data_IF_260138429737
#
_entry.id   IF_260138429737
#
_cell.length_a   1.000
_cell.length_b   1.000
_cell.length_c   1.000
_cell.angle_alpha   90.00
_cell.angle_beta   90.00
_cell.angle_gamma   90.00
#
_symmetry.space_group_name_H-M   'P 1'
#
loop_
_entity.id
_entity.type
_entity.pdbx_description
1 polymer ?
#
# COMPACT_ATOMS: atom_id res chain seq x y z
N UNK A 1 29.76 1.60 -11.95
CA UNK A 1 28.24 0.94 -11.78
C UNK A 1 27.66 2.30 -11.30
N UNK A 2 26.72 3.00 -12.34
CA UNK A 2 25.63 3.62 -11.61
C UNK A 2 24.76 3.45 -11.04
N UNK A 3 24.88 3.80 -9.62
CA UNK A 3 23.93 3.37 -8.61
C UNK A 3 22.34 4.10 -9.09
N UNK A 4 21.45 3.17 -8.93
CA UNK A 4 20.25 3.62 -9.74
C UNK A 4 19.75 4.54 -8.95
N UNK A 5 19.09 5.64 -8.96
CA UNK A 5 18.45 7.00 -7.57
C UNK A 5 17.47 6.15 -6.93
N UNK A 6 18.11 5.49 -5.77
CA UNK A 6 17.34 5.49 -4.64
C UNK A 6 16.11 6.37 -4.46
N UNK A 7 14.69 6.17 -4.59
CA UNK A 7 13.41 6.72 -4.23
C UNK A 7 13.20 6.73 -2.61
N UNK A 8 12.62 8.21 -2.42
CA UNK A 8 13.03 8.95 -1.07
C UNK A 8 11.83 8.04 -0.53
N UNK A 9 11.31 7.63 -0.91
CA UNK A 9 9.93 7.08 -0.41
C UNK A 9 9.08 6.08 -1.68
N UNK A 10 9.21 4.58 -1.39
CA UNK A 10 8.63 3.63 -2.28
C UNK A 10 6.77 3.92 -2.53
N UNK A 11 6.07 4.36 -1.39
CA UNK A 11 4.79 4.25 -1.31
C UNK A 11 4.25 5.41 -0.44
N UNK A 12 3.00 5.71 -0.10
CA UNK A 12 2.44 6.57 0.53
C UNK A 12 2.48 6.47 1.89
N UNK A 13 2.99 5.37 2.64
CA UNK A 13 3.02 4.90 3.67
C UNK A 13 4.15 5.32 4.02
N UNK A 14 5.64 5.12 3.23
CA UNK A 14 7.30 5.61 3.23
C UNK A 14 7.22 6.78 3.00
N UNK A 15 6.07 7.99 2.42
CA UNK A 15 5.96 9.33 1.92
C UNK A 15 5.37 9.59 3.71
N UNK A 16 4.75 9.57 4.33
CA UNK A 16 3.65 9.70 5.84
C UNK A 16 5.01 9.88 6.59
N UNK A 17 5.77 8.79 6.50
CA UNK A 17 6.82 8.01 7.93
C UNK A 17 7.83 9.01 7.32
N UNK A 18 8.83 9.58 6.28
CA UNK A 18 9.33 10.67 5.84
C UNK A 18 9.17 11.82 6.33
N UNK A 19 7.64 12.58 5.96
CA UNK A 19 7.52 13.49 6.29
C UNK A 19 6.68 13.59 7.89
N UNK A 20 7.21 12.53 8.76
CA UNK A 20 6.43 12.52 10.26
C UNK A 20 5.03 12.96 10.42
N UNK A 21 3.97 12.35 9.19
CA UNK A 21 2.89 12.77 9.62
C UNK A 21 2.10 11.55 10.36
N UNK A 22 1.15 12.17 11.23
CA UNK A 22 0.57 11.17 12.12
C UNK A 22 -0.92 10.50 11.40
N UNK A 23 -1.36 9.54 11.65
CA UNK A 23 -2.37 8.62 11.40
C UNK A 23 -3.50 9.43 11.78
N UNK A 24 -3.87 10.15 12.52
CA UNK A 24 -4.61 11.06 13.39
C UNK A 24 -4.55 12.12 12.11
N UNK A 25 -3.69 12.77 11.63
CA UNK A 25 -3.69 13.94 10.63
C UNK A 25 -4.45 12.74 9.50
N UNK A 26 -3.62 11.82 9.23
CA UNK A 26 -4.14 11.72 7.80
C UNK A 26 -5.77 11.17 8.06
N UNK A 27 -6.39 10.85 8.52
CA UNK A 27 -7.72 10.32 8.95
C UNK A 27 -8.83 11.33 9.30
N UNK A 28 -8.08 12.83 9.65
CA UNK A 28 -8.63 13.93 9.55
C UNK A 28 -9.01 14.17 7.98
N UNK A 29 -7.93 14.29 7.61
CA UNK A 29 -7.77 15.27 5.92
C UNK A 29 -8.48 14.36 4.96
N UNK A 30 -8.20 12.86 5.13
CA UNK A 30 -9.00 12.22 4.36
C UNK A 30 -10.86 12.35 4.53
N UNK A 31 -11.42 13.42 5.66
CA UNK A 31 -12.62 12.93 5.84
C UNK A 31 -12.95 12.07 6.69
N UNK A 32 -12.53 11.01 7.20
CA UNK A 32 -12.31 9.90 7.70
C UNK A 32 -12.32 9.21 9.65
N UNK A 33 -12.78 8.41 10.15
CA UNK A 33 -13.05 8.28 10.81
C UNK A 33 -11.57 7.48 11.65
N UNK A 34 -10.64 7.64 12.40
CA UNK A 34 -9.51 6.70 12.82
C UNK A 34 -8.96 5.61 12.33
N UNK A 35 -10.65 4.97 12.97
CA UNK A 35 -11.33 3.51 12.84
C UNK A 35 -10.68 3.03 11.55
N UNK A 36 -12.27 3.92 10.63
CA UNK A 36 -11.99 3.95 9.35
C UNK A 36 -10.33 3.56 8.12
N UNK A 37 -10.33 4.64 9.17
CA UNK A 37 -8.00 4.98 8.42
C UNK A 37 -7.77 3.60 8.68
N UNK A 38 -7.47 3.22 9.83
CA UNK A 38 -6.92 1.83 10.58
C UNK A 38 -7.53 0.69 9.68
N UNK A 39 -8.53 0.48 9.52
CA UNK A 39 -8.81 -0.82 8.70
C UNK A 39 -9.06 -0.15 6.88
N UNK A 40 -8.93 0.40 6.44
CA UNK A 40 -8.55 1.10 5.12
C UNK A 40 -6.57 0.69 4.81
N UNK A 41 -5.47 1.27 6.19
CA UNK A 41 -4.53 0.63 5.99
C UNK A 41 -4.46 -0.52 5.87
N UNK A 42 -4.92 -1.28 6.63
CA UNK A 42 -5.03 -2.31 7.05
C UNK A 42 -5.16 -3.71 6.28
N UNK A 43 -6.27 -3.02 5.12
CA UNK A 43 -6.61 -3.36 3.97
C UNK A 43 -5.77 -3.06 2.66
N UNK A 44 -4.51 -2.79 2.74
CA UNK A 44 -3.78 -1.82 1.92
C UNK A 44 -4.51 -0.90 0.91
N UNK A 45 -5.04 -0.09 1.56
CA UNK A 45 -5.60 1.31 0.81
C UNK A 45 -6.53 0.40 -0.31
N UNK A 46 -6.89 -0.54 -0.15
CA UNK A 46 -8.15 -0.84 -1.03
C UNK A 46 -9.23 -0.77 -0.86
N UNK A 47 -10.34 0.01 -1.50
CA UNK A 47 -11.30 0.74 -1.86
C UNK A 47 -11.40 2.46 -1.25
N UNK A 48 -9.77 2.88 -1.39
CA UNK A 48 -9.29 4.59 -1.25
C UNK A 48 -10.56 5.07 -2.63
N UNK A 49 -11.12 6.11 -2.24
CA UNK A 49 -11.76 6.78 -2.90
C UNK A 49 -10.95 7.92 -3.76
N UNK A 50 -11.92 8.36 -4.94
CA UNK A 50 -11.01 9.56 -5.97
C UNK A 50 -10.76 10.59 -4.97
N UNK A 51 -11.93 10.95 -4.12
CA UNK A 51 -12.21 12.14 -3.18
C UNK A 51 -11.12 11.77 -2.07
N UNK A 52 -10.82 10.87 -1.26
CA UNK A 52 -9.86 10.84 -0.30
C UNK A 52 -8.56 11.00 -0.52
N UNK A 53 -8.03 10.69 -2.07
CA UNK A 53 -7.18 10.71 -3.10
C UNK A 53 -6.72 12.03 -3.62
N UNK A 54 -7.84 13.24 -3.53
CA UNK A 54 -8.10 14.57 -3.61
C UNK A 54 -7.55 15.05 -2.88
N UNK A 55 -7.99 15.00 -1.48
CA UNK A 55 -8.04 15.38 -0.16
C UNK A 55 -6.65 15.91 0.10
N UNK A 56 -6.01 14.17 -0.07
CA UNK A 56 -4.56 13.77 0.27
C UNK A 56 -3.80 14.83 -0.30
N UNK A 57 -4.02 14.40 -2.08
CA UNK A 57 -3.00 15.24 -2.73
C UNK A 57 -2.78 16.76 -2.28
N UNK A 58 -4.19 17.91 -2.03
CA UNK A 58 -4.17 18.87 -1.88
C UNK A 58 -3.11 19.25 -0.54
N UNK A 59 -3.44 18.18 0.61
CA UNK A 59 -2.41 18.43 1.93
C UNK A 59 -1.36 17.89 1.69
N UNK A 60 -1.03 16.96 0.87
CA UNK A 60 0.43 16.62 0.29
C UNK A 60 0.80 17.73 -0.04
N UNK A 61 0.42 18.38 -1.18
CA UNK A 61 0.73 19.78 -1.79
C UNK A 61 1.56 18.50 -3.75
N UNK A 62 1.06 17.54 -3.67
CA UNK A 62 1.44 17.03 -4.86
C UNK A 62 0.01 16.69 -5.98
N UNK A 63 0.32 16.40 -7.10
CA UNK A 63 -0.47 16.14 -8.15
C UNK A 63 -1.61 14.94 -7.85
N UNK A 64 -2.35 14.65 -7.81
CA UNK A 64 -3.51 13.09 -7.28
C UNK A 64 -2.90 11.83 -8.08
N UNK A 65 -2.76 12.25 -9.45
CA UNK A 65 -2.11 10.70 -9.97
C UNK A 65 -0.45 10.71 -9.35
N UNK A 66 0.22 11.11 -8.37
CA UNK A 66 1.65 10.91 -7.91
C UNK A 66 0.64 10.14 -6.60
N UNK A 67 -0.39 10.68 -6.13
CA UNK A 67 -0.62 10.15 -4.77
C UNK A 67 -1.08 8.78 -5.39
N UNK A 68 -1.84 9.36 -5.83
CA UNK A 68 -3.03 7.89 -6.35
C UNK A 68 -1.86 6.33 -6.79
N UNK A 69 -0.83 7.25 -7.37
CA UNK A 69 0.51 6.09 -8.05
C UNK A 69 1.06 5.38 -6.41
N UNK A 70 1.22 6.59 -5.53
CA UNK A 70 1.85 5.54 -4.44
C UNK A 70 0.66 4.62 -3.44
N UNK A 71 -0.17 5.09 -3.60
CA UNK A 71 -1.35 4.43 -2.85
C UNK A 71 -2.06 2.90 -3.42
N UNK A 72 -1.69 3.33 -5.30
CA UNK A 72 -1.59 1.94 -5.52
C UNK A 72 -0.49 0.86 -5.35
N UNK A 73 0.56 1.58 -5.18
CA UNK A 73 2.32 0.95 -5.11
C UNK A 73 1.81 -0.63 -3.86
N UNK A 74 0.67 0.62 -2.63
CA UNK A 74 0.56 -0.38 -1.46
C UNK A 74 0.11 -1.43 -2.01
N UNK A 75 -1.29 -1.44 -2.52
CA UNK A 75 -2.27 -2.36 -3.02
C UNK A 75 -1.80 -3.48 -4.19
N UNK A 76 -0.62 -3.21 -4.75
CA UNK A 76 0.18 -3.71 -5.90
C UNK A 76 1.10 -4.75 -5.28
N UNK A 77 1.90 -4.09 -4.01
CA UNK A 77 2.69 -4.89 -3.17
C UNK A 77 2.24 -6.21 -2.67
N UNK A 78 0.83 -5.84 -2.02
CA UNK A 78 0.52 -6.88 -1.28
C UNK A 78 -0.90 -7.89 -2.28
N UNK A 79 -1.00 -7.39 -3.59
CA UNK A 79 -1.35 -8.32 -4.27
C UNK A 79 -0.34 -9.38 -4.85
N UNK A 80 0.92 -8.94 -4.92
CA UNK A 80 1.74 -9.41 -5.25
C UNK A 80 1.87 -10.78 -4.32
N UNK A 81 2.36 -10.20 -2.99
CA UNK A 81 2.54 -10.65 -2.19
C UNK A 81 1.86 -12.01 -1.61
N UNK A 82 0.15 -12.12 -1.95
CA UNK A 82 -0.74 -13.01 -1.90
C UNK A 82 -0.47 -14.21 -2.96
N UNK A 83 -0.78 -13.58 -4.21
CA UNK A 83 -0.48 -14.63 -5.31
C UNK A 83 1.49 -15.17 -5.08
N UNK A 84 2.16 -15.00 -4.56
CA UNK A 84 3.53 -15.74 -4.37
C UNK A 84 3.33 -16.32 -3.11
N UNK A 85 2.28 -16.29 -1.85
CA UNK A 85 1.85 -16.95 -0.99
C UNK A 85 1.13 -18.58 -1.47
N UNK A 86 0.44 -18.26 -2.18
CA UNK A 86 -0.78 -18.72 -3.01
C UNK A 86 -0.33 -19.68 -3.55
N UNK A 87 0.52 -19.75 -4.38
CA UNK A 87 1.77 -20.26 -5.88
C UNK A 87 2.39 -21.52 -4.68
N UNK A 88 3.46 -21.04 -3.59
CA UNK A 88 3.90 -21.54 -3.02
C UNK A 88 3.13 -23.06 -1.94
N UNK A 89 2.14 -22.12 -1.38
CA UNK A 89 1.49 -23.70 -1.11
C UNK A 89 0.75 -24.62 -2.14
N UNK A 90 0.64 -24.51 -3.03
CA UNK A 90 0.20 -25.07 -4.10
C UNK A 90 1.84 -25.83 -4.29
N UNK A 91 3.01 -25.80 -4.50
CA UNK A 91 3.75 -26.06 -4.82
C UNK A 91 3.78 -26.75 -3.56
N UNK A 92 3.57 -26.64 -2.54
CA UNK A 92 4.01 -28.00 -0.94
C UNK A 92 3.46 -29.36 -0.96
N UNK A 93 1.81 -29.15 -1.10
CA UNK A 93 0.86 -29.89 -1.25
C UNK A 93 0.92 -30.75 -3.25
N UNK A 94 1.33 -30.49 -4.20
CA UNK A 94 2.25 -31.05 -5.03
C UNK A 94 3.38 -31.57 -4.71
N UNK A 95 4.57 -31.09 -3.77
CA UNK A 95 5.28 -32.49 -3.46
C UNK A 95 4.83 -33.55 -2.15
N UNK A 96 3.65 -33.07 -1.55
CA UNK A 96 3.56 -34.02 -0.54
C UNK A 96 2.36 -35.53 -1.49
N UNK A 97 1.97 -34.77 -2.49
CA UNK A 97 1.36 -35.99 -2.85
C UNK A 97 2.68 -36.98 -4.00
N UNK A 98 3.51 -36.67 -4.23
CA UNK A 98 4.38 -37.15 -4.82
C UNK A 98 4.99 -38.00 -3.64
N UNK A 99 5.11 -37.85 -2.65
CA UNK A 99 5.64 -38.71 -1.64
C UNK A 99 4.70 -39.84 -1.34
N UNK A 100 3.72 -39.29 -1.51
CA UNK A 100 2.59 -40.39 -0.83
C UNK A 100 1.75 -41.62 -1.90
N UNK A 101 2.56 -41.74 -2.95
CA UNK A 101 2.27 -42.79 -3.70
C UNK A 101 3.72 -43.05 -4.00
#
# INVERSE_FOLDING_TARGET
>A
MDKKPQLLYEDIHGLFEFRGIKQGKIAEVMKMSYNNWYKTKLNNLRNISINEVDELAMFLELPPEQVFSLCYAVYKRAWLEKQQAANAELDEEAKVDQVTK
#
